data_IF_794209313916
#
_entry.id   IF_794209313916
#
_cell.length_a   1.000
_cell.length_b   1.000
_cell.length_c   1.000
_cell.angle_alpha   90.00
_cell.angle_beta   90.00
_cell.angle_gamma   90.00
#
_symmetry.space_group_name_H-M   'P 1'
#
loop_
_entity.id
_entity.type
_entity.pdbx_description
1 polymer ?
#
# COMPACT_ATOMS: atom_id res chain seq x y z
N UNK A 1 -8.29 -28.62 51.01
CA UNK A 1 -8.27 -28.80 49.49
C UNK A 1 -9.07 -27.58 48.78
N UNK A 2 -8.37 -27.56 47.26
CA UNK A 2 -9.01 -26.89 46.26
C UNK A 2 -8.32 -24.86 46.47
N UNK A 3 -6.99 -24.91 46.39
CA UNK A 3 -6.38 -24.00 45.63
C UNK A 3 -6.77 -23.68 43.67
N UNK A 4 -6.59 -22.50 43.52
CA UNK A 4 -7.04 -21.82 42.13
C UNK A 4 -7.96 -21.29 41.71
N UNK A 5 -8.45 -20.01 40.76
CA UNK A 5 -7.64 -19.49 40.72
C UNK A 5 -8.41 -17.76 40.17
N UNK A 6 -8.16 -16.99 41.36
CA UNK A 6 -8.75 -15.90 40.88
C UNK A 6 -8.16 -15.24 39.38
N UNK A 7 -8.96 -15.47 38.41
CA UNK A 7 -8.22 -15.26 36.62
C UNK A 7 -8.80 -13.25 37.26
N UNK A 8 -8.10 -12.60 37.32
CA UNK A 8 -8.02 -11.17 37.42
C UNK A 8 -7.82 -10.72 35.94
N UNK A 9 -9.40 -11.02 34.97
CA UNK A 9 -9.09 -10.25 33.62
C UNK A 9 -8.81 -9.05 33.73
N UNK A 10 -7.31 -8.60 34.02
CA UNK A 10 -7.19 -7.43 33.67
C UNK A 10 -7.58 -7.05 32.17
N UNK A 11 -8.59 -6.15 32.25
CA UNK A 11 -9.04 -5.73 31.54
C UNK A 11 -8.44 -4.16 31.71
N UNK A 12 -7.67 -4.15 30.50
CA UNK A 12 -6.99 -2.89 30.36
C UNK A 12 -7.86 -2.11 29.53
N UNK A 13 -8.28 -0.88 30.18
CA UNK A 13 -9.56 -0.14 29.57
C UNK A 13 -8.80 0.58 28.69
N UNK A 14 -9.03 0.05 27.66
CA UNK A 14 -8.79 0.20 26.25
C UNK A 14 -9.35 1.56 25.98
N UNK A 15 -8.67 2.97 25.54
CA UNK A 15 -9.63 4.09 25.74
C UNK A 15 -9.33 3.93 23.81
N UNK A 16 -10.73 4.37 23.52
CA UNK A 16 -10.84 4.16 21.82
C UNK A 16 -10.52 5.89 21.88
N UNK A 17 -9.04 5.99 20.44
CA UNK A 17 -8.65 7.34 20.14
C UNK A 17 -9.65 7.83 19.06
N UNK A 18 -10.66 6.76 18.42
CA UNK A 18 -10.96 7.19 17.03
C UNK A 18 -10.96 6.22 16.01
N UNK A 19 -11.09 6.40 14.77
CA UNK A 19 -11.00 5.95 13.42
C UNK A 19 -9.58 5.61 13.17
N UNK A 20 -9.19 4.53 11.99
CA UNK A 20 -7.88 5.11 11.66
C UNK A 20 -8.03 5.71 10.57
N UNK A 21 -7.01 6.81 10.20
CA UNK A 21 -6.90 7.36 9.00
C UNK A 21 -5.85 7.06 8.02
N UNK A 22 -6.05 5.76 7.32
CA UNK A 22 -5.46 5.19 6.54
C UNK A 22 -5.31 6.41 5.03
N UNK A 23 -6.20 6.71 4.88
CA UNK A 23 -6.02 7.88 3.56
C UNK A 23 -5.10 9.42 3.98
N UNK A 24 -5.05 9.93 4.88
CA UNK A 24 -4.05 10.60 5.55
C UNK A 24 -2.81 9.96 5.59
N UNK A 25 -2.47 8.36 6.18
CA UNK A 25 -1.45 7.92 6.47
C UNK A 25 -1.04 7.92 4.84
N UNK A 26 -1.68 7.44 3.62
CA UNK A 26 -1.20 7.00 2.32
C UNK A 26 -1.00 8.24 1.93
N UNK A 27 -1.04 9.56 1.92
CA UNK A 27 -1.02 10.38 1.80
C UNK A 27 0.34 11.18 1.80
N UNK A 28 0.24 10.89 3.31
CA UNK A 28 2.04 11.02 3.64
C UNK A 28 3.43 10.71 3.19
N UNK A 29 2.85 9.26 2.32
CA UNK A 29 3.93 8.64 2.17
C UNK A 29 3.99 8.67 0.48
N UNK A 30 3.03 10.01 -0.01
CA UNK A 30 3.17 10.23 -1.45
C UNK A 30 1.77 9.33 -2.23
N UNK A 31 1.54 8.42 -1.92
CA UNK A 31 0.46 7.78 -2.58
C UNK A 31 -0.49 8.45 -2.86
N UNK A 32 -1.22 7.95 -3.65
CA UNK A 32 -2.81 8.65 -4.21
C UNK A 32 -4.02 8.01 -3.98
N UNK A 33 -4.53 7.38 -3.31
CA UNK A 33 -5.28 6.91 -3.07
C UNK A 33 -5.02 5.19 -2.19
N UNK A 34 -6.40 4.51 -1.45
CA UNK A 34 -6.05 3.22 -0.77
C UNK A 34 -6.56 1.92 -1.38
N UNK A 35 -6.56 0.75 -1.30
CA UNK A 35 -7.06 -0.13 -1.74
C UNK A 35 -7.11 -1.29 -0.02
N UNK A 36 -8.20 -1.15 -0.15
CA UNK A 36 -8.57 -2.03 1.43
C UNK A 36 -7.10 -1.91 2.69
N UNK A 37 -6.65 -2.54 3.04
CA UNK A 37 -5.84 -1.96 4.42
C UNK A 37 -4.19 -1.61 3.77
N UNK A 38 -4.57 -0.86 2.47
CA UNK A 38 -3.40 -0.29 2.26
C UNK A 38 -3.10 0.47 1.31
N UNK A 39 -2.08 1.33 0.53
CA UNK A 39 -1.99 2.75 0.01
C UNK A 39 -1.81 1.82 -1.64
N UNK A 40 -2.04 2.67 -2.80
CA UNK A 40 -1.64 2.84 -4.34
C UNK A 40 -1.49 4.01 -4.82
N UNK A 41 -0.97 3.47 -5.60
CA UNK A 41 -1.28 4.78 -6.86
C UNK A 41 -0.45 4.44 -8.20
N UNK A 42 -1.36 4.96 -9.30
CA UNK A 42 -1.13 4.59 -10.52
C UNK A 42 0.24 4.95 -10.85
N UNK A 43 0.75 3.91 -11.79
CA UNK A 43 1.72 3.87 -12.55
C UNK A 43 1.72 4.91 -13.88
N UNK A 44 2.55 5.65 -13.98
CA UNK A 44 3.09 6.21 -15.71
C UNK A 44 3.48 5.34 -16.11
N UNK A 45 2.96 4.69 -16.72
CA UNK A 45 3.58 3.68 -17.60
C UNK A 45 4.53 4.28 -18.90
N UNK A 46 4.63 5.62 -19.42
CA UNK A 46 5.80 6.19 -20.19
C UNK A 46 6.42 6.38 -19.53
N UNK A 47 6.61 7.39 -18.12
CA UNK A 47 7.35 7.50 -17.70
C UNK A 47 8.61 6.40 -16.56
N UNK A 48 7.18 4.91 -16.70
CA UNK A 48 8.27 3.81 -15.70
C UNK A 48 9.29 3.34 -17.75
N UNK A 49 8.03 3.23 -18.27
CA UNK A 49 9.62 3.00 -19.46
C UNK A 49 10.58 4.01 -20.19
N UNK A 50 10.42 5.17 -19.82
CA UNK A 50 11.92 6.06 -19.40
C UNK A 50 12.91 5.65 -18.36
N UNK A 51 12.16 5.55 -17.26
CA UNK A 51 13.11 5.09 -16.47
C UNK A 51 14.17 3.60 -17.02
N UNK A 52 13.83 3.08 -17.74
CA UNK A 52 14.43 1.37 -18.01
C UNK A 52 15.28 2.06 -18.73
N UNK A 53 15.63 2.94 -19.51
CA UNK A 53 16.65 3.36 -20.58
C UNK A 53 17.14 4.58 -20.65
N UNK A 54 16.78 5.48 -19.21
CA UNK A 54 17.24 6.53 -19.31
C UNK A 54 17.27 7.51 -20.74
N UNK A 55 16.00 7.58 -20.65
CA UNK A 55 15.24 8.36 -22.17
C UNK A 55 14.19 8.80 -21.97
N UNK A 56 13.70 9.91 -22.38
CA UNK A 56 12.01 10.29 -22.46
C UNK A 56 11.73 10.05 -23.63
N UNK A 57 10.23 9.57 -23.47
CA UNK A 57 9.12 9.96 -24.67
C UNK A 57 9.07 8.42 -24.95
N UNK A 58 9.44 7.57 -24.49
CA UNK A 58 8.83 6.32 -24.51
C UNK A 58 7.76 5.62 -23.65
N UNK A 59 6.61 4.98 -24.83
CA UNK A 59 5.50 4.52 -24.03
C UNK A 59 5.34 3.39 -23.91
N UNK A 60 4.16 2.82 -23.50
CA UNK A 60 3.83 1.66 -23.17
C UNK A 60 2.70 1.16 -24.28
N UNK A 61 2.48 0.57 -25.07
CA UNK A 61 1.38 -0.21 -25.52
C UNK A 61 1.26 -1.62 -25.38
N UNK A 62 -0.22 -2.01 -25.22
CA UNK A 62 -0.17 -3.80 -25.38
C UNK A 62 -0.74 -4.19 -25.90
N UNK A 63 0.18 -5.89 -26.54
CA UNK A 63 -0.59 -5.92 -27.72
C UNK A 63 -2.09 -6.93 -27.57
N UNK A 64 -2.39 -7.08 -26.54
CA UNK A 64 -3.77 -7.59 -26.34
C UNK A 64 -4.52 -7.48 -25.16
N UNK A 65 -5.76 -6.75 -25.51
CA UNK A 65 -6.82 -6.05 -24.84
C UNK A 65 -7.25 -6.23 -23.70
N UNK A 66 -7.02 -7.70 -23.53
CA UNK A 66 -7.62 -8.85 -22.44
C UNK A 66 -6.52 -8.83 -21.60
N UNK A 67 -5.04 -9.29 -21.59
CA UNK A 67 -3.81 -9.34 -20.98
C UNK A 67 -3.09 -7.96 -20.71
N UNK A 68 -2.97 -7.52 -19.04
CA UNK A 68 -2.53 -6.71 -18.88
C UNK A 68 -0.53 -6.89 -18.79
N UNK A 69 -0.29 -7.95 -18.93
CA UNK A 69 0.82 -8.67 -19.24
C UNK A 69 1.73 -8.24 -20.47
N UNK A 70 0.92 -7.84 -21.14
CA UNK A 70 1.15 -7.75 -23.25
C UNK A 70 1.58 -6.54 -23.13
N UNK A 71 2.23 -5.83 -22.00
CA UNK A 71 2.12 -4.24 -22.40
C UNK A 71 4.27 -4.27 -22.55
N UNK A 72 4.61 -3.85 -23.97
CA UNK A 72 5.84 -3.30 -24.24
C UNK A 72 6.23 -2.01 -24.22
N UNK A 73 7.23 -1.65 -24.26
CA UNK A 73 8.06 -0.31 -24.24
C UNK A 73 8.24 -0.17 -25.94
N UNK A 74 7.75 1.04 -26.22
CA UNK A 74 7.82 1.57 -27.75
C UNK A 74 8.78 3.21 -27.63
N UNK A 75 10.12 2.91 -28.48
CA UNK A 75 10.71 4.03 -28.18
C UNK A 75 9.90 5.30 -28.89
N UNK A 76 10.58 6.89 -28.48
CA UNK A 76 10.07 7.59 -29.28
C UNK A 76 10.07 7.91 -30.86
N UNK A 77 10.77 6.58 -31.67
CA UNK A 77 11.31 6.69 -32.66
C UNK A 77 9.87 5.45 -33.26
N UNK A 78 9.32 4.83 -32.35
CA UNK A 78 8.53 3.88 -32.66
C UNK A 78 9.21 2.50 -32.65
N UNK A 79 9.94 2.15 -32.32
CA UNK A 79 11.15 1.06 -31.84
C UNK A 79 10.43 0.47 -31.19
N UNK A 80 9.76 -0.90 -30.95
CA UNK A 80 9.45 -2.30 -30.16
C UNK A 80 10.81 -2.74 -29.05
N UNK A 81 10.37 -2.31 -27.67
CA UNK A 81 11.65 -2.70 -26.94
C UNK A 81 11.82 -4.30 -26.85
N UNK A 82 10.59 -4.78 -26.84
CA UNK A 82 10.73 -6.36 -26.47
C UNK A 82 10.05 -6.37 -24.89
N UNK A 83 10.47 -5.34 -24.10
CA UNK A 83 10.21 -5.45 -22.88
C UNK A 83 9.60 -4.58 -22.00
N UNK A 84 8.57 -3.86 -21.01
CA UNK A 84 7.67 -3.38 -20.68
C UNK A 84 7.37 -3.91 -19.31
N UNK A 85 6.13 -4.63 -19.06
CA UNK A 85 5.59 -4.32 -17.75
C UNK A 85 6.41 -5.46 -16.73
N UNK A 86 7.73 -5.74 -17.52
CA UNK A 86 8.47 -6.88 -16.19
C UNK A 86 9.35 -5.15 -15.45
N UNK A 87 9.17 -4.21 -15.89
CA UNK A 87 10.09 -3.51 -15.06
C UNK A 87 9.51 -3.00 -14.24
N UNK A 88 7.83 -2.95 -14.02
CA UNK A 88 6.78 -2.21 -13.31
C UNK A 88 7.08 -2.49 -11.64
N UNK A 89 7.38 -3.59 -11.36
CA UNK A 89 8.27 -3.84 -10.55
C UNK A 89 9.52 -2.91 -9.55
N UNK A 90 10.28 -2.71 -10.32
CA UNK A 90 11.47 -2.08 -10.28
C UNK A 90 11.09 -0.59 -9.70
N UNK A 91 10.71 0.04 -11.22
CA UNK A 91 9.72 1.40 -11.13
C UNK A 91 9.31 1.54 -9.95
N UNK A 92 8.36 0.57 -9.13
CA UNK A 92 7.78 0.79 -8.20
C UNK A 92 8.47 1.49 -6.84
N UNK A 93 9.87 0.37 -6.80
CA UNK A 93 10.56 0.14 -5.53
C UNK A 93 11.24 1.65 -5.39
N UNK A 94 11.65 1.84 -6.58
CA UNK A 94 12.48 2.99 -6.87
C UNK A 94 11.59 4.32 -6.86
N UNK A 95 10.18 4.71 -6.76
CA UNK A 95 9.64 5.65 -6.52
C UNK A 95 9.10 5.92 -5.51
N UNK A 96 9.09 4.52 -4.47
CA UNK A 96 8.77 4.76 -2.82
C UNK A 96 9.94 3.80 -2.06
N UNK A 97 11.19 4.28 -2.40
CA UNK A 97 12.32 3.62 -1.66
C UNK A 97 11.88 3.46 -0.04
N UNK A 98 11.16 4.01 0.44
CA UNK A 98 11.18 3.52 2.41
C UNK A 98 9.92 2.43 2.34
N UNK A 99 9.37 2.09 1.54
CA UNK A 99 8.84 1.08 1.80
C UNK A 99 9.13 -0.12 0.52
N UNK A 100 9.76 -1.24 1.46
CA UNK A 100 10.14 -2.40 1.15
C UNK A 100 9.04 -3.43 0.35
N UNK A 101 7.64 -3.67 0.95
CA UNK A 101 6.88 -4.18 0.64
C UNK A 101 6.27 -3.90 -0.80
N UNK A 102 6.37 -2.55 -1.50
CA UNK A 102 5.86 -1.99 -2.54
C UNK A 102 5.84 -2.86 -3.51
N UNK A 103 4.75 -3.35 -4.43
CA UNK A 103 4.84 -4.26 -5.62
C UNK A 103 4.07 -3.40 -6.53
N UNK A 104 4.15 -3.54 -7.79
CA UNK A 104 3.58 -3.59 -9.07
C UNK A 104 2.44 -4.30 -9.61
N UNK A 105 1.16 -3.94 -9.10
CA UNK A 105 -0.15 -5.15 -9.79
C UNK A 105 -0.94 -4.17 -10.55
N UNK A 106 -1.46 -5.48 -11.36
CA UNK A 106 -2.37 -4.64 -12.53
C UNK A 106 -4.23 -4.78 -11.79
N UNK A 107 -4.39 -3.48 -12.30
CA UNK A 107 -5.89 -2.60 -12.22
C UNK A 107 -6.17 -3.59 -13.78
N UNK A 108 -7.56 -4.11 -14.01
CA UNK A 108 -7.79 -4.43 -15.38
C UNK A 108 -8.97 -3.21 -15.54
N UNK A 109 -9.02 -3.42 -17.00
CA UNK A 109 -8.09 -2.84 -18.62
C UNK A 109 -7.06 -2.53 -18.04
N UNK A 110 -5.66 -2.80 -18.28
CA UNK A 110 -4.24 -1.84 -18.77
C UNK A 110 -4.13 -0.97 -18.18
N UNK A 111 -4.47 -1.10 -16.50
CA UNK A 111 -3.79 0.23 -15.77
C UNK A 111 -2.95 -0.69 -14.76
N UNK A 112 -1.79 0.07 -14.21
CA UNK A 112 -0.75 -0.66 -13.43
C UNK A 112 -1.15 0.14 -12.18
N UNK A 113 -0.69 -0.29 -11.17
CA UNK A 113 -0.57 0.51 -9.58
C UNK A 113 0.29 0.04 -9.02
N UNK A 114 1.47 1.36 -8.13
CA UNK A 114 2.29 0.61 -7.06
C UNK A 114 1.26 0.62 -5.77
N UNK A 115 1.28 -1.24 -5.16
CA UNK A 115 0.34 -0.82 -3.81
C UNK A 115 1.60 -1.51 -2.90
N UNK A 116 1.17 -1.18 -1.45
CA UNK A 116 1.78 -1.59 -0.28
C UNK A 116 0.44 -1.50 0.57
N UNK A 117 1.13 -3.06 0.98
CA UNK A 117 0.32 -3.06 2.64
C UNK A 117 0.33 -2.29 3.80
N UNK A 118 -0.60 -2.27 4.20
CA UNK A 118 -0.45 -1.03 5.80
C UNK A 118 -0.92 -1.87 7.04
N UNK A 119 0.04 -1.91 7.95
CA UNK A 119 -0.21 -2.39 9.27
C UNK A 119 -1.38 -1.20 10.01
N UNK A 120 -2.49 -1.12 10.15
CA UNK A 120 -3.79 -0.60 10.92
C UNK A 120 -2.79 0.17 12.11
N UNK A 121 -2.46 -0.44 13.04
CA UNK A 121 -1.58 -0.18 14.14
C UNK A 121 -0.40 0.85 14.08
N UNK A 122 0.33 0.72 12.79
CA UNK A 122 1.01 1.94 12.68
C UNK A 122 0.74 2.71 12.04
N UNK A 123 -0.81 2.83 11.17
CA UNK A 123 -1.45 4.45 11.09
C UNK A 123 -2.13 4.22 12.65
N UNK A 124 -2.61 3.62 13.41
CA UNK A 124 -2.92 4.31 14.67
C UNK A 124 -1.57 5.13 15.58
N UNK A 125 -0.95 4.29 15.69
CA UNK A 125 0.64 4.94 16.36
C UNK A 125 0.46 6.54 15.33
N UNK A 126 0.83 6.71 14.03
CA UNK A 126 1.19 7.78 13.35
C UNK A 126 -0.25 9.01 13.50
N UNK A 127 -0.92 8.44 13.56
CA UNK A 127 -2.49 9.73 13.33
C UNK A 127 -2.45 10.27 15.05
N UNK A 128 -2.47 9.14 16.03
CA UNK A 128 -2.88 9.75 17.48
C UNK A 128 -1.45 10.18 17.73
N UNK A 129 -0.15 10.20 17.12
CA UNK A 129 1.34 10.14 17.22
C UNK A 129 1.81 9.70 19.01
N UNK A 130 0.91 8.89 19.26
CA UNK A 130 1.53 7.40 20.24
C UNK A 130 1.79 6.04 20.17
N UNK A 131 3.07 5.59 20.56
CA UNK A 131 3.24 4.20 20.58
C UNK A 131 2.75 3.43 21.01
N UNK A 132 1.88 3.55 22.15
CA UNK A 132 0.97 2.44 22.41
C UNK A 132 -0.83 2.46 22.10
N UNK A 133 -0.84 3.53 21.00
CA UNK A 133 -2.33 2.97 20.08
C UNK A 133 -1.96 2.35 19.39
N UNK A 134 -2.94 1.44 19.62
CA UNK A 134 -3.23 -0.03 18.83
C UNK A 134 -4.10 -0.13 17.82
N UNK A 135 -4.71 -0.68 16.88
CA UNK A 135 -5.37 -0.88 15.37
C UNK A 135 -6.34 -2.01 16.34
N UNK A 136 -7.34 -2.26 16.40
CA UNK A 136 -8.54 -3.53 16.71
C UNK A 136 -9.85 -3.49 15.39
N UNK A 137 -10.12 -4.13 14.86
CA UNK A 137 -11.10 -4.04 14.16
C UNK A 137 -12.46 -4.40 15.15
N UNK A 138 -13.42 -3.85 14.54
CA UNK A 138 -14.83 -3.69 15.85
C UNK A 138 -15.36 -4.85 14.80
N UNK A 139 -15.99 -5.78 15.86
CA UNK A 139 -16.99 -6.69 15.18
C UNK A 139 -18.08 -6.07 14.96
N UNK A 140 -18.79 -5.08 15.42
CA UNK A 140 -20.06 -4.59 15.30
C UNK A 140 -20.44 -4.24 14.02
N UNK A 141 -19.35 -3.31 13.38
CA UNK A 141 -19.47 -2.43 12.30
C UNK A 141 -18.29 -2.89 11.57
N UNK A 142 -17.09 -3.73 11.52
CA UNK A 142 -16.32 -4.39 10.59
C UNK A 142 -14.89 -2.94 10.76
N UNK A 143 -15.51 -1.89 11.23
CA UNK A 143 -14.54 -0.88 11.07
C UNK A 143 -13.08 -1.28 11.85
N UNK A 144 -11.81 -0.54 10.96
CA UNK A 144 -10.86 -0.71 11.93
C UNK A 144 -10.90 1.08 12.81
N UNK A 145 -10.63 0.85 14.18
CA UNK A 145 -10.57 1.34 15.51
C UNK A 145 -9.01 1.41 15.82
N UNK A 146 -8.54 2.90 16.37
CA UNK A 146 -7.42 2.68 17.22
C UNK A 146 -8.04 2.96 18.82
N UNK A 147 -7.67 2.45 19.65
CA UNK A 147 -7.20 2.31 20.65
C UNK A 147 -5.88 2.79 21.76
N UNK A 148 -6.00 3.76 23.04
CA UNK A 148 -4.99 3.65 23.44
C UNK A 148 -4.75 2.17 24.29
N UNK A 149 -3.57 1.24 24.21
CA UNK A 149 -3.43 0.19 25.07
C UNK A 149 -1.99 0.40 26.01
N UNK A 150 -2.17 1.27 27.33
CA UNK A 150 -1.44 1.70 28.57
C UNK A 150 -0.72 0.20 28.70
N UNK A 151 0.72 -0.43 28.58
CA UNK A 151 1.59 -1.41 28.94
C UNK A 151 1.86 -0.33 30.73
N UNK A 152 0.89 -2.10 31.77
CA UNK A 152 1.13 -1.70 32.84
C UNK A 152 2.61 -1.83 32.72
#
# INVERSE_FOLDING_TARGET
MLSAYLIAQQTSEAKELGGVDLSGYCTSYEFKGTQGMGCQSPIDLGAACDKRWDREGDTMRFTDPKDPDSGVCFTASGRNTKKGVDNLPEYCRAKYPLNDKVTARSSPPHKWVCRTPVDPTLVCSWHYQSRDAVARKDDADEQWKCYEQKRL
#
